data_IF_492097772940
#
_entry.id   IF_492097772940
#
_cell.length_a   1.000
_cell.length_b   1.000
_cell.length_c   1.000
_cell.angle_alpha   90.00
_cell.angle_beta   90.00
_cell.angle_gamma   90.00
#
_symmetry.space_group_name_H-M   'P 1'
#
loop_
_entity.id
_entity.type
_entity.pdbx_description
1 polymer ?
#
# COMPACT_ATOMS: atom_id res chain seq x y z
N UNK A 1 6.68 -4.83 13.74
CA UNK A 1 6.28 -5.52 12.41
C UNK A 1 7.64 -6.62 11.73
N UNK A 2 7.18 -7.96 11.48
CA UNK A 2 8.15 -8.90 11.14
C UNK A 2 7.62 -10.11 11.03
N UNK A 3 7.57 -10.98 9.70
CA UNK A 3 7.27 -12.22 9.36
C UNK A 3 7.25 -13.24 10.68
N UNK A 4 6.23 -13.90 10.77
CA UNK A 4 6.55 -14.80 11.28
C UNK A 4 6.77 -16.28 10.98
N UNK A 5 7.92 -17.03 11.27
CA UNK A 5 8.43 -18.46 10.75
C UNK A 5 9.64 -18.12 10.43
N UNK A 6 10.82 -18.86 9.66
CA UNK A 6 11.88 -19.12 9.53
C UNK A 6 13.05 -17.48 9.44
N UNK A 7 11.86 -16.81 8.77
CA UNK A 7 12.49 -15.10 8.56
C UNK A 7 11.84 -14.31 9.43
N UNK A 8 11.60 -14.66 10.98
CA UNK A 8 11.63 -13.33 12.26
C UNK A 8 12.79 -13.03 11.98
N UNK A 9 12.59 -11.45 11.81
CA UNK A 9 13.44 -10.26 12.18
C UNK A 9 15.02 -10.60 11.05
N UNK A 10 14.97 -11.12 9.98
CA UNK A 10 15.43 -10.89 9.13
C UNK A 10 14.73 -10.10 7.73
N UNK A 11 13.47 -10.13 7.66
CA UNK A 11 12.28 -9.25 6.72
C UNK A 11 12.25 -8.11 7.31
N UNK A 12 12.51 -7.12 7.24
CA UNK A 12 11.92 -5.40 7.88
C UNK A 12 10.89 -4.69 6.85
N UNK A 13 10.62 -3.99 7.02
CA UNK A 13 9.50 -2.80 6.37
C UNK A 13 9.94 -1.33 6.37
N UNK A 14 9.60 -0.51 5.32
CA UNK A 14 10.24 0.86 5.09
C UNK A 14 9.55 1.74 6.22
N UNK A 15 9.74 2.37 6.99
CA UNK A 15 8.59 3.57 7.13
C UNK A 15 7.81 4.30 6.45
N UNK A 16 6.71 4.56 6.71
CA UNK A 16 6.07 5.44 5.77
C UNK A 16 6.27 7.03 5.09
N UNK A 17 7.25 7.13 5.86
CA UNK A 17 8.02 8.71 5.80
C UNK A 17 9.33 8.24 4.97
N UNK A 18 10.04 7.01 4.95
CA UNK A 18 11.01 7.07 4.45
C UNK A 18 11.14 7.00 2.82
N UNK A 19 12.21 7.81 2.46
CA UNK A 19 12.27 7.77 0.76
C UNK A 19 13.72 7.20 0.74
N UNK A 20 14.08 6.73 -1.03
CA UNK A 20 15.25 6.83 -1.69
C UNK A 20 16.08 7.68 -2.54
N UNK A 21 16.99 7.86 -1.63
CA UNK A 21 17.76 8.96 -2.55
C UNK A 21 18.06 8.45 -3.78
N UNK A 22 18.37 9.11 -4.40
CA UNK A 22 19.05 9.06 -6.17
C UNK A 22 20.43 7.94 -6.33
N UNK A 23 21.03 7.97 -4.79
CA UNK A 23 22.32 7.02 -4.79
C UNK A 23 21.83 5.57 -3.95
N UNK A 24 20.43 5.48 -3.67
CA UNK A 24 19.80 4.31 -3.40
C UNK A 24 19.78 4.06 -1.82
N UNK A 25 20.41 5.27 -1.32
CA UNK A 25 20.03 5.21 0.47
C UNK A 25 18.85 5.42 1.01
N UNK A 26 18.52 4.44 2.15
CA UNK A 26 17.02 5.19 2.52
C UNK A 26 17.27 6.06 3.55
N UNK A 27 16.76 7.45 3.33
CA UNK A 27 16.75 8.51 3.70
C UNK A 27 15.23 9.11 4.57
N UNK A 28 15.66 9.24 5.96
CA UNK A 28 14.26 9.57 6.92
C UNK A 28 14.56 11.55 6.81
N UNK A 29 12.79 11.74 7.30
CA UNK A 29 13.02 13.54 7.30
C UNK A 29 12.62 13.88 8.70
N UNK A 30 13.30 14.96 8.94
CA UNK A 30 13.46 15.55 10.35
C UNK A 30 13.42 17.08 10.28
N UNK A 31 13.11 17.80 11.20
CA UNK A 31 13.37 19.01 12.00
C UNK A 31 14.45 19.72 12.08
N UNK A 32 14.87 20.71 11.57
CA UNK A 32 15.81 21.24 11.97
C UNK A 32 15.59 22.26 13.40
N UNK A 33 16.73 22.00 14.23
CA UNK A 33 16.31 23.01 15.71
C UNK A 33 17.45 24.06 15.60
N UNK A 34 17.42 25.28 15.74
CA UNK A 34 17.62 26.52 15.86
C UNK A 34 17.68 27.24 17.15
N UNK A 35 18.90 27.41 18.43
CA UNK A 35 19.02 28.00 19.68
C UNK A 35 16.64 27.78 20.38
N UNK A 36 16.98 26.62 20.56
CA UNK A 36 15.81 26.02 21.21
C UNK A 36 14.54 25.80 20.47
N UNK A 37 14.39 26.56 19.10
CA UNK A 37 13.24 26.52 18.21
C UNK A 37 13.67 25.69 17.24
N UNK A 38 12.06 24.91 16.85
CA UNK A 38 12.06 23.89 16.19
C UNK A 38 11.92 24.87 14.53
N UNK A 39 11.91 24.07 13.46
CA UNK A 39 11.30 25.02 12.80
C UNK A 39 10.35 24.66 12.05
N UNK A 40 9.12 24.87 11.81
CA UNK A 40 7.69 24.54 11.88
C UNK A 40 7.11 24.74 10.57
N UNK A 41 8.24 24.96 9.31
CA UNK A 41 7.60 25.02 7.90
C UNK A 41 8.23 23.66 7.16
N UNK A 42 7.39 23.14 6.78
CA UNK A 42 7.17 22.22 6.00
C UNK A 42 8.35 22.07 4.80
N UNK A 43 8.71 23.19 4.34
CA UNK A 43 9.55 23.56 3.14
C UNK A 43 10.78 22.99 3.68
N UNK A 44 11.43 23.00 4.75
CA UNK A 44 12.73 22.87 5.60
C UNK A 44 13.11 21.73 5.90
N UNK A 45 11.86 20.70 5.73
CA UNK A 45 12.17 19.64 6.48
C UNK A 45 13.74 18.83 5.53
N UNK A 46 14.67 18.44 6.25
CA UNK A 46 15.71 17.27 5.88
C UNK A 46 15.76 16.57 5.31
N UNK A 47 16.21 15.62 4.30
CA UNK A 47 16.53 14.48 4.72
C UNK A 47 17.53 13.64 4.73
N UNK A 48 17.82 13.23 5.94
CA UNK A 48 18.96 12.58 6.44
C UNK A 48 19.17 11.19 6.28
N UNK A 49 20.29 10.59 5.62
CA UNK A 49 21.07 9.16 5.90
C UNK A 49 21.27 8.70 7.11
N UNK A 50 21.56 7.51 7.72
CA UNK A 50 21.88 6.72 8.72
C UNK A 50 22.91 7.33 9.17
N UNK A 51 24.16 7.82 8.36
CA UNK A 51 25.09 7.83 8.96
C UNK A 51 25.42 9.24 8.81
N UNK A 52 24.78 10.28 7.96
CA UNK A 52 24.35 11.93 8.55
C UNK A 52 23.19 11.51 10.00
N UNK A 53 22.41 10.80 10.62
CA UNK A 53 21.77 11.09 11.56
C UNK A 53 22.98 10.78 12.66
N UNK A 54 24.28 9.52 12.69
CA UNK A 54 24.48 9.12 13.59
C UNK A 54 25.14 9.91 14.82
N UNK A 55 25.52 11.03 14.41
CA UNK A 55 26.34 12.16 15.25
C UNK A 55 25.25 12.99 15.83
N UNK A 56 24.14 13.45 15.29
CA UNK A 56 23.13 14.04 15.47
C UNK A 56 22.33 13.41 16.95
N UNK A 57 21.68 14.63 17.72
CA UNK A 57 20.98 14.49 19.24
C UNK A 57 19.25 14.94 18.68
N UNK A 58 18.68 13.97 18.07
CA UNK A 58 17.16 13.93 17.58
C UNK A 58 16.18 13.99 18.54
N UNK A 59 15.37 14.80 19.19
CA UNK A 59 14.56 14.93 19.70
C UNK A 59 13.27 14.01 18.99
N UNK A 60 12.60 13.84 20.34
CA UNK A 60 11.43 12.86 20.29
C UNK A 60 9.99 13.54 18.50
N UNK A 61 9.21 13.63 18.45
CA UNK A 61 8.37 14.15 17.79
C UNK A 61 6.90 14.24 18.67
N UNK A 62 7.00 14.01 19.37
CA UNK A 62 5.98 14.40 20.13
C UNK A 62 6.39 15.49 21.99
N UNK A 63 7.15 15.47 21.85
CA UNK A 63 8.23 16.83 22.44
C UNK A 63 7.05 17.94 22.57
N UNK A 64 6.66 18.54 23.68
CA UNK A 64 5.99 19.77 23.68
C UNK A 64 6.30 20.83 23.00
N UNK A 65 5.97 21.61 21.97
CA UNK A 65 6.31 23.04 22.05
C UNK A 65 5.18 23.71 21.83
N UNK A 66 5.71 25.40 22.00
CA UNK A 66 4.81 26.38 21.95
C UNK A 66 4.16 26.42 20.35
N UNK A 67 3.33 26.98 19.94
CA UNK A 67 2.77 27.83 18.70
C UNK A 67 4.04 28.22 17.57
N UNK A 68 5.14 28.43 18.42
CA UNK A 68 5.97 29.24 17.78
C UNK A 68 7.42 28.28 17.47
N UNK A 69 6.78 26.96 17.61
CA UNK A 69 8.20 25.88 17.70
C UNK A 69 9.11 26.13 18.83
N UNK A 70 9.15 27.03 19.79
CA UNK A 70 9.89 26.83 20.96
C UNK A 70 9.58 25.67 22.32
N UNK A 71 10.61 25.02 22.31
CA UNK A 71 9.78 24.17 23.45
C UNK A 71 9.86 24.31 25.22
N UNK A 72 8.90 23.93 25.20
CA UNK A 72 7.90 24.26 26.40
C UNK A 72 8.48 23.94 28.23
N UNK A 73 9.27 22.98 27.70
CA UNK A 73 10.58 21.96 28.96
C UNK A 73 11.39 22.12 28.92
N UNK A 74 12.29 22.07 29.69
CA UNK A 74 13.73 22.40 30.34
C UNK A 74 14.67 21.36 29.90
N UNK A 75 14.06 20.38 29.57
CA UNK A 75 15.05 19.34 29.03
C UNK A 75 14.00 18.40 28.47
N UNK A 76 14.60 17.37 27.33
CA UNK A 76 14.41 17.04 25.83
C UNK A 76 14.58 15.82 26.03
N UNK A 77 13.77 14.46 25.95
CA UNK A 77 13.94 13.41 25.44
C UNK A 77 14.28 13.08 23.83
N UNK A 78 15.70 12.80 23.86
CA UNK A 78 16.34 12.71 22.47
C UNK A 78 16.89 11.30 22.20
N UNK A 79 17.23 11.21 21.44
CA UNK A 79 18.34 9.86 21.52
C UNK A 79 19.15 10.31 20.33
N UNK A 80 20.61 9.49 20.72
CA UNK A 80 21.75 9.93 19.58
C UNK A 80 22.59 8.45 19.61
N UNK A 81 22.64 7.87 18.89
CA UNK A 81 23.25 6.36 18.36
C UNK A 81 21.97 5.66 19.08
N UNK A 82 22.62 4.84 19.67
CA UNK A 82 21.88 3.67 20.78
C UNK A 82 21.58 4.33 21.94
N UNK A 83 22.25 5.38 22.76
CA UNK A 83 21.54 5.90 23.64
C UNK A 83 20.40 6.89 23.79
N UNK A 84 19.54 6.54 24.72
CA UNK A 84 18.50 8.16 24.47
C UNK A 84 18.37 9.01 26.01
N UNK A 85 20.02 10.11 25.47
CA UNK A 85 19.70 10.92 26.34
C UNK A 85 18.73 11.78 26.54
N UNK A 86 18.36 12.48 28.08
CA UNK A 86 18.02 13.83 28.16
C UNK A 86 18.74 15.00 28.46
N UNK A 87 18.39 16.00 27.42
CA UNK A 87 19.03 17.09 26.80
C UNK A 87 18.19 18.45 27.74
N UNK A 88 19.35 19.82 27.73
CA UNK A 88 18.43 21.18 27.47
C UNK A 88 17.96 21.00 25.92
N UNK A 89 17.12 22.07 25.81
CA UNK A 89 16.91 22.20 24.55
C UNK A 89 17.95 22.39 23.59
N UNK A 90 18.65 23.92 23.98
CA UNK A 90 19.67 23.99 23.07
C UNK A 90 20.77 22.94 22.40
N UNK A 91 20.63 21.65 23.24
CA UNK A 91 21.36 20.83 23.04
C UNK A 91 21.28 19.97 21.53
N UNK A 92 20.00 20.15 20.62
CA UNK A 92 19.03 19.17 20.04
C UNK A 92 19.23 20.13 18.70
N UNK A 93 19.85 18.95 18.05
CA UNK A 93 20.39 19.13 16.60
C UNK A 93 18.89 19.22 15.70
N UNK A 94 18.05 18.18 15.60
CA UNK A 94 16.82 17.99 15.24
C UNK A 94 16.00 17.61 15.80
N UNK A 95 14.37 17.55 15.59
CA UNK A 95 13.54 16.90 16.01
C UNK A 95 12.28 15.74 14.57
N UNK A 96 11.97 14.68 15.24
CA UNK A 96 11.45 14.01 14.03
C UNK A 96 10.23 14.94 13.66
N UNK A 97 9.86 14.44 12.79
CA UNK A 97 8.22 15.65 12.19
C UNK A 97 7.25 14.85 12.34
N UNK A 98 6.92 13.82 13.03
CA UNK A 98 5.80 13.09 13.71
C UNK A 98 6.45 12.09 14.58
N UNK A 99 5.66 11.18 15.08
CA UNK A 99 6.01 9.92 16.23
C UNK A 99 5.47 8.70 15.10
N UNK A 100 4.45 9.50 14.20
CA UNK A 100 4.05 8.41 13.87
C UNK A 100 5.20 8.03 12.46
N UNK A 101 5.99 8.70 12.63
CA UNK A 101 7.28 7.94 11.47
C UNK A 101 7.45 7.03 11.45
N UNK A 102 7.92 5.86 12.61
CA UNK A 102 8.16 4.88 12.99
C UNK A 102 7.35 3.57 12.26
N UNK A 103 5.89 3.87 12.08
CA UNK A 103 4.96 3.00 11.55
C UNK A 103 5.30 3.03 10.10
N UNK A 104 5.30 1.42 9.55
CA UNK A 104 5.35 1.33 8.73
C UNK A 104 3.86 1.44 7.48
N UNK A 105 3.73 1.18 6.45
CA UNK A 105 2.77 1.41 5.64
C UNK A 105 1.62 0.26 6.53
N UNK A 106 1.67 -1.31 6.60
CA UNK A 106 0.86 -2.12 7.37
C UNK A 106 0.49 -1.72 8.56
N UNK A 107 1.06 -1.30 9.35
CA UNK A 107 1.30 -0.66 10.52
C UNK A 107 -0.02 0.89 10.67
N UNK A 108 0.37 1.60 9.96
CA UNK A 108 -0.88 2.72 9.33
C UNK A 108 -1.65 2.38 9.06
N UNK A 109 -2.39 1.29 8.51
CA UNK A 109 -3.70 0.69 7.84
C UNK A 109 -4.27 -0.05 8.93
N UNK A 110 -3.85 -0.40 10.47
CA UNK A 110 -4.67 0.07 11.46
C UNK A 110 -4.96 0.20 11.96
N UNK A 111 -6.87 0.57 12.13
CA UNK A 111 -7.44 1.58 13.11
C UNK A 111 -7.17 1.09 14.39
N UNK A 112 -7.10 2.27 15.65
CA UNK A 112 -7.27 2.31 16.78
C UNK A 112 -5.96 1.25 17.35
N UNK A 113 -5.02 1.67 16.48
CA UNK A 113 -3.73 0.89 16.91
C UNK A 113 -2.99 0.92 18.15
N UNK A 114 -3.16 1.71 18.83
CA UNK A 114 -3.30 2.42 19.89
C UNK A 114 -3.11 1.35 21.15
N UNK A 115 -4.81 0.85 20.91
CA UNK A 115 -5.48 0.23 21.46
C UNK A 115 -5.19 -1.50 21.69
N UNK A 116 -4.15 -2.01 20.75
CA UNK A 116 -4.16 -3.12 20.46
C UNK A 116 -2.80 -3.65 21.04
N UNK A 117 -2.71 -4.66 21.35
CA UNK A 117 -1.16 -5.55 21.66
C UNK A 117 -0.66 -5.68 20.42
N UNK A 118 1.17 -5.55 20.97
CA UNK A 118 2.02 -5.45 19.87
C UNK A 118 2.20 -7.11 19.29
N UNK A 119 1.82 -7.94 19.48
CA UNK A 119 1.69 -9.15 19.02
C UNK A 119 0.53 -9.36 18.05
N UNK A 120 -0.73 -8.55 18.78
CA UNK A 120 -2.05 -8.62 17.72
C UNK A 120 -1.84 -8.02 16.49
N UNK A 121 -1.02 -6.63 16.84
CA UNK A 121 -1.12 -5.79 15.52
C UNK A 121 0.54 -6.32 14.67
N UNK A 122 0.93 -7.46 15.27
CA UNK A 122 1.84 -7.74 13.88
C UNK A 122 1.28 -8.48 13.59
N UNK A 123 0.69 -9.58 13.65
CA UNK A 123 -0.38 -10.75 13.50
C UNK A 123 -1.04 -9.90 12.43
N UNK A 124 -2.16 -8.76 12.98
CA UNK A 124 -2.86 -8.54 11.92
C UNK A 124 -2.00 -7.81 10.39
N UNK A 125 -1.00 -7.16 10.66
CA UNK A 125 -0.15 -6.32 9.52
C UNK A 125 0.26 -7.77 8.88
N UNK A 126 0.82 -8.89 9.45
CA UNK A 126 1.17 -10.62 8.12
C UNK A 126 -0.27 -10.65 7.52
N UNK A 127 -1.24 -10.58 8.60
CA UNK A 127 -2.85 -11.11 7.60
C UNK A 127 -2.79 -9.97 6.45
N UNK A 128 -2.92 -8.72 6.80
CA UNK A 128 -3.08 -8.06 5.80
C UNK A 128 -2.27 -8.17 4.26
N UNK A 129 -0.88 -8.75 4.36
CA UNK A 129 -0.14 -9.11 2.97
C UNK A 129 -0.69 -10.25 2.45
N UNK A 130 -1.57 -11.16 2.86
CA UNK A 130 -2.01 -12.25 2.58
C UNK A 130 -3.45 -12.36 2.27
N UNK A 131 -4.30 -11.12 1.99
CA UNK A 131 -5.58 -10.68 1.43
C UNK A 131 -5.56 -11.26 0.47
N UNK A 132 -6.88 -11.79 -0.32
CA UNK A 132 -7.20 -12.40 -1.48
C UNK A 132 -8.04 -11.42 -2.00
N UNK A 133 -7.49 -11.35 -3.55
CA UNK A 133 -8.48 -10.50 -4.08
C UNK A 133 -9.93 -10.92 -4.48
N UNK A 134 -11.13 -10.56 -3.96
CA UNK A 134 -12.13 -11.02 -4.23
C UNK A 134 -13.41 -10.54 -5.38
N UNK A 135 -14.22 -11.26 -6.04
CA UNK A 135 -14.77 -10.81 -6.98
C UNK A 135 -15.85 -9.47 -6.41
N UNK A 136 -15.89 -9.38 -5.46
CA UNK A 136 -16.38 -8.04 -4.71
C UNK A 136 -15.66 -7.73 -3.45
N UNK A 137 -15.04 -6.36 -3.34
CA UNK A 137 -14.87 -6.48 -2.64
C UNK A 137 -15.19 -4.74 -1.77
N UNK A 138 -15.28 -4.58 -0.17
CA UNK A 138 -16.37 -3.47 0.49
C UNK A 138 -14.90 -2.78 0.87
N UNK A 139 -14.90 -1.27 1.03
CA UNK A 139 -14.09 -0.56 1.50
C UNK A 139 -14.55 -0.49 2.85
N UNK A 140 -13.69 -0.41 3.86
CA UNK A 140 -13.32 -0.12 5.57
C UNK A 140 -14.34 0.54 6.08
N UNK A 141 -15.29 0.25 6.52
CA UNK A 141 -16.31 0.82 7.25
C UNK A 141 -15.67 2.07 7.95
N UNK A 142 -14.60 1.78 8.52
CA UNK A 142 -13.48 2.41 9.69
C UNK A 142 -12.09 2.31 8.90
N UNK A 143 -11.73 3.14 8.47
CA UNK A 143 -10.16 3.30 8.23
C UNK A 143 -9.30 4.44 8.87
N UNK A 144 -8.35 4.66 8.30
CA UNK A 144 -6.82 5.58 8.92
C UNK A 144 -6.42 6.51 8.01
N UNK A 145 -7.46 6.72 7.23
CA UNK A 145 -7.25 7.62 5.95
C UNK A 145 -6.33 7.87 5.14
N UNK A 146 -5.48 6.50 4.88
CA UNK A 146 -4.15 6.15 4.17
C UNK A 146 -4.80 5.08 3.37
N UNK A 147 -5.85 4.49 3.24
CA UNK A 147 -6.43 3.78 2.24
C UNK A 147 -6.10 4.15 1.07
N UNK A 148 -6.59 5.06 0.41
CA UNK A 148 -6.66 6.11 -0.75
C UNK A 148 -5.38 6.31 -0.99
N UNK A 149 -4.80 6.88 -0.31
CA UNK A 149 -3.03 7.13 -0.70
C UNK A 149 -2.41 6.19 -0.95
N UNK A 150 -2.30 4.97 -0.31
CA UNK A 150 -1.90 3.37 -0.52
C UNK A 150 -2.17 2.96 -2.08
N UNK A 151 -3.88 3.21 -2.27
CA UNK A 151 -4.46 2.62 -3.51
C UNK A 151 -3.80 3.38 -4.77
N UNK A 152 -3.46 5.10 -4.42
CA UNK A 152 -3.05 5.83 -5.50
C UNK A 152 -1.92 5.62 -6.07
N UNK A 153 -0.95 5.35 -4.93
CA UNK A 153 0.12 5.16 -4.78
C UNK A 153 0.77 3.24 -5.46
N UNK A 154 -0.11 2.44 -5.08
CA UNK A 154 0.19 1.35 -5.84
C UNK A 154 -0.19 1.33 -7.30
N UNK A 155 -0.48 2.07 -7.51
CA UNK A 155 -0.53 2.32 -9.19
C UNK A 155 -1.68 0.90 -10.06
N UNK A 156 -2.15 0.33 -8.93
CA UNK A 156 -3.19 -0.86 -9.51
C UNK A 156 -4.04 -0.27 -10.38
N UNK A 157 -5.20 0.46 -10.25
CA UNK A 157 -5.68 1.63 -10.72
C UNK A 157 -5.52 1.77 -12.10
N UNK A 158 -6.41 1.85 -13.20
CA UNK A 158 -6.47 3.10 -14.26
C UNK A 158 -6.30 4.81 -14.19
N UNK A 159 -5.22 5.53 -14.27
CA UNK A 159 -5.81 7.03 -13.68
C UNK A 159 -5.72 7.70 -14.84
N UNK A 160 -6.45 8.91 -14.66
CA UNK A 160 -6.29 9.60 -16.23
C UNK A 160 -5.19 10.54 -16.05
N UNK A 161 -4.29 11.08 -16.97
CA UNK A 161 -3.24 11.23 -16.95
C UNK A 161 -3.06 13.09 -16.86
N UNK A 162 -4.42 13.14 -17.90
CA UNK A 162 -4.60 15.07 -18.48
C UNK A 162 -5.77 15.17 -18.00
N UNK A 163 -6.70 16.45 -18.15
CA UNK A 163 -7.60 16.85 -18.53
C UNK A 163 -8.06 16.52 -19.86
N UNK A 164 -9.36 16.33 -19.67
CA UNK A 164 -9.77 15.21 -21.23
C UNK A 164 -11.32 14.97 -21.27
N UNK A 165 -12.03 14.34 -22.23
CA UNK A 165 -12.95 13.79 -22.46
C UNK A 165 -12.84 12.27 -22.96
N UNK A 166 -13.71 11.55 -22.00
CA UNK A 166 -13.80 9.76 -22.51
C UNK A 166 -14.89 9.76 -24.09
N UNK A 167 -13.84 9.23 -24.54
CA UNK A 167 -14.73 9.08 -25.87
C UNK A 167 -15.17 7.35 -26.38
N UNK A 168 -15.06 7.22 -25.53
CA UNK A 168 -15.37 5.50 -25.70
C UNK A 168 -14.50 4.46 -24.75
N UNK A 169 -15.75 4.04 -23.95
CA UNK A 169 -15.68 2.94 -23.27
C UNK A 169 -16.03 1.65 -23.33
N UNK A 170 -15.33 0.29 -23.06
CA UNK A 170 -16.07 -1.22 -22.63
C UNK A 170 -15.61 -1.74 -21.36
N UNK A 171 -15.68 -2.86 -21.29
CA UNK A 171 -14.79 -3.62 -20.20
C UNK A 171 -13.72 -4.12 -20.54
N UNK A 172 -12.94 -3.61 -21.82
CA UNK A 172 -11.22 -3.92 -21.89
C UNK A 172 -10.25 -2.76 -22.42
N UNK A 173 -11.26 -1.24 -22.70
CA UNK A 173 -10.83 -0.50 -23.11
C UNK A 173 -11.37 1.10 -23.04
N UNK A 174 -10.80 1.99 -22.69
CA UNK A 174 -10.82 2.82 -22.45
C UNK A 174 -10.57 4.13 -23.23
N UNK A 175 -10.69 4.97 -23.96
CA UNK A 175 -10.19 5.88 -25.24
C UNK A 175 -10.63 7.47 -24.40
N UNK A 176 -9.40 8.04 -23.90
CA UNK A 176 -9.95 9.28 -23.96
C UNK A 176 -9.26 10.22 -24.96
N UNK A 177 -9.67 11.25 -25.39
CA UNK A 177 -9.50 12.40 -26.13
C UNK A 177 -8.90 13.58 -24.72
N UNK A 178 -7.59 13.72 -24.61
CA UNK A 178 -7.21 14.62 -23.51
C UNK A 178 -7.07 15.95 -24.37
N UNK A 179 -7.18 17.32 -23.04
CA UNK A 179 -7.19 19.21 -23.35
C UNK A 179 -5.51 18.64 -23.85
N UNK A 180 -5.06 19.93 -25.08
CA UNK A 180 -3.80 20.29 -25.14
C UNK A 180 -3.75 21.33 -25.53
N UNK A 181 -3.02 21.99 -25.07
CA UNK A 181 -2.44 23.48 -25.59
C UNK A 181 -1.51 23.16 -26.73
N UNK A 182 -1.58 24.22 -27.18
CA UNK A 182 -0.67 24.42 -28.79
C UNK A 182 0.84 24.41 -28.23
N UNK A 183 1.40 24.53 -27.11
CA UNK A 183 2.82 24.11 -26.47
C UNK A 183 2.96 22.61 -26.62
N UNK A 184 1.82 21.87 -26.17
CA UNK A 184 1.97 20.85 -26.07
C UNK A 184 2.05 19.80 -26.77
N UNK A 185 1.60 20.21 -28.00
CA UNK A 185 1.52 19.36 -29.60
C UNK A 185 2.60 19.78 -29.79
N UNK A 186 3.16 20.94 -29.95
CA UNK A 186 4.79 20.88 -30.34
C UNK A 186 5.85 20.41 -29.32
N UNK A 187 5.91 20.28 -28.39
CA UNK A 187 6.62 19.56 -27.21
C UNK A 187 6.37 17.85 -27.14
N UNK A 188 5.21 17.83 -27.15
CA UNK A 188 4.81 16.07 -27.61
C UNK A 188 4.45 15.26 -28.50
N UNK A 189 5.19 14.42 -28.60
CA UNK A 189 5.12 13.61 -29.94
C UNK A 189 3.78 12.57 -29.64
N UNK A 190 3.13 12.39 -28.65
CA UNK A 190 2.12 11.46 -27.87
C UNK A 190 0.73 11.97 -29.10
N UNK A 191 0.00 11.18 -29.07
CA UNK A 191 -1.51 11.65 -30.16
C UNK A 191 -2.16 12.00 -28.89
N UNK A 192 -3.31 12.87 -29.51
CA UNK A 192 -4.29 13.66 -28.14
C UNK A 192 -5.09 12.34 -27.59
N UNK A 193 -5.79 11.28 -28.55
CA UNK A 193 -6.51 10.31 -28.12
C UNK A 193 -5.36 9.14 -27.60
N UNK A 194 -5.62 8.98 -26.31
CA UNK A 194 -4.98 7.76 -25.65
C UNK A 194 -5.89 6.64 -25.29
N UNK A 195 -5.22 5.71 -25.44
CA UNK A 195 -6.09 3.96 -25.29
C UNK A 195 -5.64 3.23 -24.38
N UNK A 196 -6.39 3.12 -23.00
CA UNK A 196 -5.73 2.21 -22.06
C UNK A 196 -7.15 1.04 -21.78
N UNK A 197 -5.86 0.05 -22.31
CA UNK A 197 -6.03 -1.37 -21.88
C UNK A 197 -6.18 -1.91 -20.58
N UNK A 198 -7.81 -2.27 -20.52
CA UNK A 198 -8.05 -2.79 -19.24
C UNK A 198 -7.81 -4.60 -18.90
N UNK A 199 -6.94 -5.13 -17.93
CA UNK A 199 -6.59 -6.13 -17.82
C UNK A 199 -8.03 -7.07 -17.43
N UNK A 200 -8.35 -7.80 -17.92
CA UNK A 200 -8.82 -8.60 -17.55
C UNK A 200 -8.63 -10.43 -17.02
N UNK A 201 -8.89 -10.79 -15.93
CA UNK A 201 -8.45 -12.37 -15.09
C UNK A 201 -6.93 -12.43 -15.69
N UNK A 202 -6.16 -11.41 -15.45
CA UNK A 202 -4.55 -11.78 -15.72
C UNK A 202 -4.14 -12.51 -14.31
N UNK A 203 -3.55 -13.64 -14.53
CA UNK A 203 -2.75 -14.56 -13.61
C UNK A 203 -1.65 -13.43 -13.54
N UNK A 204 -1.96 -13.59 -11.46
CA UNK A 204 -0.54 -13.14 -10.65
C UNK A 204 0.76 -14.62 -10.65
N UNK A 205 1.79 -14.30 -9.85
CA UNK A 205 2.64 -15.56 -9.37
C UNK A 205 2.36 -16.00 -8.39
N UNK A 206 1.34 -15.65 -7.56
CA UNK A 206 0.71 -16.10 -6.65
C UNK A 206 -1.06 -17.15 -7.04
N UNK A 207 -0.81 -16.94 -8.60
CA UNK A 207 -2.13 -17.92 -9.25
C UNK A 207 -3.69 -17.11 -9.10
N UNK A 208 -3.23 -15.90 -8.52
CA UNK A 208 -4.28 -14.74 -8.21
C UNK A 208 -4.75 -14.32 -9.41
N UNK A 209 -6.34 -13.71 -9.24
CA UNK A 209 -6.68 -12.58 -10.65
C UNK A 209 -6.25 -11.35 -10.69
N UNK A 210 -6.02 -10.95 -11.27
CA UNK A 210 -6.06 -9.29 -11.78
C UNK A 210 -7.47 -8.93 -12.63
N UNK A 211 -8.37 -8.49 -12.22
CA UNK A 211 -9.53 -8.20 -13.18
C UNK A 211 -10.14 -6.75 -13.00
N UNK A 212 -9.91 -5.63 -13.74
CA UNK A 212 -10.33 -4.55 -13.91
C UNK A 212 -11.51 -4.41 -14.00
N UNK A 213 -12.64 -3.31 -13.59
CA UNK A 213 -13.78 -2.54 -14.62
C UNK A 213 -13.26 -1.43 -14.75
N UNK A 214 -14.67 -1.03 -15.37
CA UNK A 214 -14.29 0.79 -15.88
C UNK A 214 -15.48 1.12 -15.07
N UNK A 215 -14.95 2.12 -14.01
CA UNK A 215 -15.95 3.25 -13.63
C UNK A 215 -16.64 4.42 -14.05
N UNK A 216 -16.04 4.85 -15.03
CA UNK A 216 -16.35 6.10 -16.02
C UNK A 216 -17.51 6.25 -17.21
N UNK A 217 -18.01 6.53 -17.86
CA UNK A 217 -18.92 6.58 -18.80
C UNK A 217 -18.43 7.02 -19.87
N UNK A 218 -18.65 7.27 -20.90
CA UNK A 218 -18.44 7.49 -22.68
C UNK A 218 -19.46 9.00 -22.42
N UNK A 219 -18.46 10.49 -22.65
CA UNK A 219 -19.01 11.62 -23.00
C UNK A 219 -18.48 12.10 -21.52
N UNK A 220 -17.83 11.37 -20.29
CA UNK A 220 -17.67 12.12 -18.80
C UNK A 220 -16.28 12.58 -19.01
N UNK A 221 -16.64 13.91 -18.59
CA UNK A 221 -15.14 15.04 -18.35
C UNK A 221 -13.87 14.36 -17.23
N UNK A 222 -12.96 14.04 -17.44
CA UNK A 222 -11.63 13.92 -16.36
C UNK A 222 -11.10 14.73 -16.42
N UNK A 223 -10.60 14.31 -15.06
CA UNK A 223 -9.07 15.46 -14.64
C UNK A 223 -8.05 14.87 -14.27
N UNK A 224 -6.70 15.43 -14.59
CA UNK A 224 -5.19 14.50 -14.25
C UNK A 224 -5.46 14.28 -13.01
N UNK A 225 -5.34 13.06 -12.51
CA UNK A 225 -5.53 11.58 -11.41
C UNK A 225 -7.05 11.07 -10.90
N UNK A 226 -8.11 11.48 -12.29
CA UNK A 226 -9.20 10.71 -11.73
C UNK A 226 -9.12 9.35 -11.82
N UNK A 227 -9.54 8.37 -11.13
CA UNK A 227 -9.73 7.04 -11.30
C UNK A 227 -10.86 6.15 -12.44
N UNK A 228 -10.22 6.00 -13.02
CA UNK A 228 -11.06 4.95 -14.86
C UNK A 228 -11.55 4.38 -14.44
N UNK A 229 -10.66 3.14 -13.55
CA UNK A 229 -11.02 1.45 -13.15
C UNK A 229 -10.97 1.21 -11.81
N UNK A 230 -11.89 0.38 -11.26
CA UNK A 230 -11.96 -0.02 -10.00
C UNK A 230 -11.66 -2.10 -9.96
N UNK A 231 -11.22 -2.39 -8.57
CA UNK A 231 -11.12 -4.01 -9.23
C UNK A 231 -9.98 -3.80 -8.54
N UNK A 232 -9.72 -5.71 -8.16
CA UNK A 232 -8.07 -6.10 -7.65
C UNK A 232 -8.06 -5.66 -6.19
N UNK A 233 -8.84 -5.55 -5.18
CA UNK A 233 -8.83 -5.23 -3.52
C UNK A 233 -8.71 -3.70 -3.66
N UNK A 234 -9.71 -3.33 -4.33
CA UNK A 234 -10.35 -1.48 -4.48
C UNK A 234 -11.47 -1.50 -4.91
N UNK A 235 -11.89 -0.31 -3.95
CA UNK A 235 -13.47 -0.05 -4.01
C UNK A 235 -13.25 1.45 -4.21
N UNK A 236 -13.91 2.18 -4.95
CA UNK A 236 -14.23 3.79 -4.92
C UNK A 236 -12.79 4.34 -4.85
N UNK A 237 -11.47 3.78 -5.04
CA UNK A 237 -10.46 4.64 -5.16
C UNK A 237 -10.26 4.47 -3.41
N UNK A 238 -10.33 3.47 -2.79
CA UNK A 238 -9.86 3.20 -1.22
C UNK A 238 -9.41 1.66 -1.47
N UNK A 239 -8.45 1.47 -0.41
CA UNK A 239 -7.99 0.44 -0.77
C UNK A 239 -9.08 -1.02 0.01
N UNK A 240 -9.34 -2.35 -0.32
CA UNK A 240 -10.23 -2.85 -0.20
C UNK A 240 -10.19 -4.48 -0.04
N UNK A 241 -9.21 -4.65 0.90
CA UNK A 241 -8.64 -6.04 1.10
C UNK A 241 -9.61 -7.41 1.45
N UNK A 242 -10.93 -6.87 1.87
CA UNK A 242 -11.93 -8.19 1.98
C UNK A 242 -13.31 -7.24 2.13
N UNK A 243 -14.23 -7.83 3.23
CA UNK A 243 -15.93 -7.48 2.79
C UNK A 243 -15.93 -7.34 4.47
N UNK A 244 -16.86 -6.31 4.60
CA UNK A 244 -17.33 -6.10 6.21
C UNK A 244 -18.80 -6.93 6.46
N UNK A 245 -18.62 -7.41 7.46
CA UNK A 245 -19.11 -8.66 7.63
C UNK A 245 -19.71 -8.52 9.29
N UNK A 246 -20.71 -8.62 9.99
CA UNK A 246 -21.32 -8.37 10.63
C UNK A 246 -21.41 -9.88 11.17
N UNK A 247 -20.06 -9.39 13.08
CA UNK A 247 -19.69 -10.35 13.48
C UNK A 247 -20.39 -10.69 15.09
N UNK A 248 -20.35 -11.61 15.64
CA UNK A 248 -20.71 -12.04 17.30
C UNK A 248 -19.65 -12.99 18.00
N UNK A 249 -19.34 -11.81 19.20
CA UNK A 249 -18.34 -12.37 19.65
C UNK A 249 -19.05 -13.41 20.93
N UNK A 250 -19.20 -14.70 21.04
CA UNK A 250 -19.79 -15.84 21.64
C UNK A 250 -18.95 -16.68 21.32
N UNK A 251 -19.01 -17.36 22.81
CA UNK A 251 -18.75 -19.02 22.04
C UNK A 251 -20.16 -19.70 21.52
N UNK A 252 -19.72 -20.98 20.79
CA UNK A 252 -20.99 -21.19 19.86
C UNK A 252 -20.07 -22.71 19.86
N UNK A 253 -20.94 -23.41 20.79
CA UNK A 253 -20.86 -24.72 20.89
C UNK A 253 -19.65 -25.51 20.81
N UNK A 254 -18.67 -24.78 21.11
CA UNK A 254 -17.35 -25.51 20.91
C UNK A 254 -16.87 -25.05 19.77
N UNK A 255 -17.43 -24.82 18.36
CA UNK A 255 -16.95 -25.12 17.11
C UNK A 255 -16.09 -23.95 16.76
N UNK A 256 -16.18 -22.94 17.28
CA UNK A 256 -15.00 -21.59 17.39
C UNK A 256 -13.86 -21.48 18.54
N UNK A 257 -13.29 -22.75 18.71
CA UNK A 257 -12.50 -22.54 20.02
C UNK A 257 -11.18 -22.60 19.50
N UNK A 258 -10.64 -21.55 20.15
CA UNK A 258 -9.15 -21.22 19.74
C UNK A 258 -9.14 -19.58 18.99
N UNK A 259 -8.61 -19.82 17.53
CA UNK A 259 -8.96 -19.13 16.25
C UNK A 259 -9.58 -20.02 15.22
N UNK A 260 -11.21 -20.69 15.88
CA UNK A 260 -11.70 -21.34 14.62
C UNK A 260 -12.94 -20.28 14.23
N UNK A 261 -13.40 -20.15 13.74
CA UNK A 261 -14.63 -19.00 12.85
C UNK A 261 -15.60 -20.00 12.64
N UNK A 262 -17.07 -19.59 13.01
CA UNK A 262 -18.28 -20.38 12.58
C UNK A 262 -18.82 -19.61 11.84
N UNK A 263 -19.27 -19.46 10.61
CA UNK A 263 -19.66 -18.55 9.23
C UNK A 263 -21.17 -19.07 8.96
N UNK A 264 -21.62 -18.25 8.73
CA UNK A 264 -22.96 -18.34 8.59
C UNK A 264 -23.26 -18.70 6.54
N UNK A 265 -24.19 -19.76 7.03
CA UNK A 265 -24.30 -20.31 5.02
C UNK A 265 -24.33 -19.52 3.90
N UNK A 266 -25.16 -18.09 4.41
CA UNK A 266 -25.44 -16.90 3.20
C UNK A 266 -24.19 -16.97 2.76
N UNK A 267 -23.19 -16.82 3.46
CA UNK A 267 -21.51 -16.03 2.63
C UNK A 267 -20.86 -16.98 1.60
N UNK A 268 -21.30 -18.26 1.69
CA UNK A 268 -21.44 -19.29 0.88
C UNK A 268 -22.36 -19.08 -0.10
N UNK A 269 -23.70 -18.81 -0.10
CA UNK A 269 -24.98 -18.75 -1.01
C UNK A 269 -24.71 -17.51 -1.81
N UNK A 270 -24.30 -16.63 -1.27
CA UNK A 270 -24.26 -15.09 -2.02
C UNK A 270 -22.63 -14.83 -2.39
N UNK A 271 -21.90 -15.36 -2.63
CA UNK A 271 -20.36 -15.96 -3.11
C UNK A 271 -19.98 -14.36 -2.12
N UNK A 272 -20.07 -14.55 -1.08
CA UNK A 272 -19.33 -13.32 -0.71
C UNK A 272 -18.04 -12.88 -0.52
N UNK A 273 -17.40 -14.04 -0.23
CA UNK A 273 -15.36 -14.66 0.21
C UNK A 273 -15.22 -15.02 -1.48
N UNK A 274 -16.05 -15.21 -2.63
CA UNK A 274 -15.31 -15.94 -3.61
C UNK A 274 -14.34 -15.59 -4.40
N UNK A 275 -13.42 -15.98 -4.82
CA UNK A 275 -12.11 -15.42 -5.58
C UNK A 275 -11.75 -16.48 -6.76
N UNK A 276 -10.93 -15.77 -7.60
CA UNK A 276 -10.61 -16.87 -8.85
C UNK A 276 -9.70 -16.78 -8.94
N UNK A 277 -8.68 -17.96 -8.82
CA UNK A 277 -7.48 -18.96 -9.07
C UNK A 277 -7.06 -19.13 -10.79
N UNK A 278 -6.64 -19.32 -11.28
CA UNK A 278 -5.72 -19.54 -12.50
C UNK A 278 -4.28 -19.99 -12.09
N UNK A 279 -4.76 -21.27 -12.40
CA UNK A 279 -3.12 -22.26 -12.50
C UNK A 279 -3.13 -22.29 -14.07
N UNK A 280 -1.38 -22.69 -14.43
CA UNK A 280 -0.91 -22.36 -15.79
C UNK A 280 -0.40 -23.62 -15.79
N UNK A 281 -0.48 -24.94 -16.58
CA UNK A 281 0.37 -26.04 -17.14
C UNK A 281 1.04 -25.92 -18.22
N UNK A 282 2.35 -25.55 -18.28
CA UNK A 282 2.82 -25.91 -19.59
C UNK A 282 4.12 -27.35 -19.69
N UNK A 283 3.74 -27.55 -21.30
CA UNK A 283 4.24 -28.56 -21.66
C UNK A 283 4.95 -28.76 -22.52
N UNK A 284 6.23 -28.89 -22.80
CA UNK A 284 7.06 -28.59 -24.15
C UNK A 284 7.46 -30.18 -24.78
N UNK A 285 6.94 -30.24 -25.68
CA UNK A 285 7.28 -31.85 -26.10
C UNK A 285 8.71 -31.54 -27.14
N UNK A 286 9.43 -32.29 -27.11
CA UNK A 286 11.13 -32.00 -27.19
C UNK A 286 10.98 -32.83 -28.24
N UNK A 287 12.25 -33.02 -29.18
CA UNK A 287 12.70 -34.07 -30.59
C UNK A 287 13.83 -35.00 -29.39
N UNK A 288 13.80 -35.98 -29.32
CA UNK A 288 15.22 -36.60 -28.88
C UNK A 288 15.68 -37.19 -29.69
N UNK A 289 16.84 -38.03 -29.56
CA UNK A 289 17.38 -39.19 -30.02
C UNK A 289 16.63 -39.77 -30.44
N UNK A 290 15.80 -40.89 -29.38
CA UNK A 290 15.06 -42.06 -30.06
C UNK A 290 13.50 -41.73 -30.61
N UNK A 291 13.05 -40.17 -30.79
CA UNK A 291 12.26 -39.63 -31.86
C UNK A 291 11.87 -38.61 -30.79
N UNK A 292 10.70 -37.66 -31.69
CA UNK A 292 9.94 -36.91 -30.88
C UNK A 292 9.12 -37.24 -29.73
N UNK A 293 8.96 -36.23 -28.75
CA UNK A 293 7.94 -36.67 -27.67
C UNK A 293 6.56 -36.05 -28.04
N UNK A 294 5.61 -37.43 -27.93
CA UNK A 294 4.56 -36.96 -28.07
C UNK A 294 3.05 -36.78 -27.00
N UNK A 295 2.38 -36.00 -27.17
CA UNK A 295 1.29 -35.50 -26.09
C UNK A 295 0.57 -36.72 -26.31
N UNK A 296 0.31 -37.55 -25.68
CA UNK A 296 -0.66 -38.79 -25.87
C UNK A 296 -1.35 -39.47 -24.54
N UNK A 297 -2.64 -39.84 -24.58
CA UNK A 297 -3.26 -40.37 -23.27
C UNK A 297 -2.38 -42.22 -22.99
N UNK A 298 -1.80 -42.70 -24.62
CA UNK A 298 -1.28 -43.80 -24.76
C UNK A 298 -0.40 -43.75 -24.20
N UNK A 299 0.09 -44.56 -23.46
CA UNK A 299 1.43 -44.32 -22.71
C UNK A 299 1.57 -46.38 -22.38
N UNK A 300 2.74 -46.43 -23.89
CA UNK A 300 2.90 -48.26 -23.72
C UNK A 300 3.39 -48.80 -21.99
N UNK A 301 2.89 -49.67 -21.17
CA UNK A 301 2.63 -50.35 -20.24
C UNK A 301 2.25 -49.87 -19.23
N UNK A 302 1.74 -48.99 -19.38
CA UNK A 302 0.82 -48.35 -17.92
C UNK A 302 -0.52 -48.75 -17.93
#
# INVERSE_FOLDING_TARGET
ESPEGPNIGLISSLCIYAKINDLGFIVTPYRKTSKAKVDMDNKDVVYLTAEEEEEKIIGQGNAPLSTDGTFLKDTVKCRQDADYPVVTPDQVDLVDVSPQQIASVSASLIPFLEHDDGHRALMGCNMMRQAVPLIHNDAPIVGTGLEKQVCEDSRTMITAEGDGVIEYVDATTIRILYDRTEEDEFVSFEPALKEYRIPKFRRTNQNMTIDLRPICDKGQRVKAGDILTEGYATENGELALGRNLLVAYIPWKGYNYEDAVVISERMVREDILTSVHVDEYSLDVRETKRGVEEFTADIPNV
#
